data_IF_471289409219
#
_entry.id   IF_471289409219
#
_cell.length_a   1.000
_cell.length_b   1.000
_cell.length_c   1.000
_cell.angle_alpha   90.00
_cell.angle_beta   90.00
_cell.angle_gamma   90.00
#
_symmetry.space_group_name_H-M   'P 1'
#
loop_
_entity.id
_entity.type
_entity.pdbx_description
1 polymer ?
#
# COMPACT_ATOMS: atom_id res chain seq x y z
N UNK A 1 -7.41 -7.85 -20.53
CA UNK A 1 -6.52 -8.25 -19.30
C UNK A 1 -6.76 -7.58 -18.11
N UNK A 2 -6.17 -8.36 -16.96
CA UNK A 2 -6.27 -7.53 -15.75
C UNK A 2 -5.14 -7.76 -15.11
N UNK A 3 -5.07 -6.48 -14.82
CA UNK A 3 -3.40 -6.57 -13.97
C UNK A 3 -3.69 -6.24 -12.36
N UNK A 4 -3.13 -6.81 -11.49
CA UNK A 4 -3.11 -7.01 -10.12
C UNK A 4 -1.62 -6.23 -9.89
N UNK A 5 -2.02 -4.74 -8.33
CA UNK A 5 -0.35 -4.70 -7.80
C UNK A 5 -0.54 -5.04 -6.65
N UNK A 6 0.39 -5.33 -6.07
CA UNK A 6 0.67 -5.64 -4.82
C UNK A 6 1.90 -5.06 -3.92
N UNK A 7 1.59 -4.49 -2.45
CA UNK A 7 2.34 -4.09 -1.86
C UNK A 7 2.45 -5.02 -0.93
N UNK A 8 3.66 -5.33 -0.20
CA UNK A 8 4.00 -6.19 0.47
C UNK A 8 5.13 -5.24 1.17
N UNK A 9 5.29 -5.20 2.81
CA UNK A 9 5.38 -4.39 3.76
C UNK A 9 5.97 -5.61 4.91
N UNK A 10 6.98 -5.61 5.15
CA UNK A 10 7.76 -6.41 6.12
C UNK A 10 8.01 -5.57 7.61
N UNK A 11 7.86 -5.51 8.65
CA UNK A 11 7.52 -4.28 9.45
C UNK A 11 8.93 -4.82 10.90
N UNK A 12 9.57 -3.84 11.33
CA UNK A 12 10.67 -4.43 12.12
C UNK A 12 10.76 -5.84 13.07
N UNK A 13 9.42 -6.06 13.91
CA UNK A 13 9.07 -7.31 14.49
C UNK A 13 9.00 -8.43 13.53
N UNK A 14 9.28 -8.21 12.31
CA UNK A 14 9.45 -9.14 11.27
C UNK A 14 7.88 -9.87 10.48
N UNK A 15 6.68 -9.13 10.79
CA UNK A 15 5.24 -8.92 10.68
C UNK A 15 5.64 -9.05 9.13
N UNK A 16 4.81 -9.68 7.95
CA UNK A 16 4.13 -9.51 7.09
C UNK A 16 3.01 -8.84 6.93
N UNK A 17 2.74 -7.92 6.04
CA UNK A 17 1.27 -6.95 5.14
C UNK A 17 1.62 -6.93 4.08
N UNK A 18 -0.07 -7.22 3.56
CA UNK A 18 0.66 -7.31 1.63
C UNK A 18 -1.09 -6.64 1.73
N UNK A 19 -1.26 -5.24 1.11
CA UNK A 19 -2.05 -4.49 0.41
C UNK A 19 -2.34 -4.97 -0.85
N UNK A 20 -3.65 -4.89 -1.17
CA UNK A 20 -4.03 -5.11 -3.04
C UNK A 20 -4.68 -4.16 -3.42
N UNK A 21 -3.64 -3.28 -4.14
CA UNK A 21 -3.93 -2.11 -4.64
C UNK A 21 -5.47 -2.48 -5.88
N UNK A 22 -5.99 -1.27 -6.06
CA UNK A 22 -6.86 -1.39 -7.67
C UNK A 22 -5.64 -2.20 -8.17
N UNK A 23 -6.69 -2.86 -9.38
CA UNK A 23 -6.03 -3.45 -10.68
C UNK A 23 -6.10 -3.01 -12.00
N UNK A 24 -5.77 -2.88 -12.89
CA UNK A 24 -6.17 -2.66 -14.33
C UNK A 24 -6.84 -3.47 -14.89
N UNK A 25 -7.78 -2.89 -15.21
CA UNK A 25 -8.87 -4.24 -16.46
C UNK A 25 -9.13 -3.36 -17.17
N UNK A 26 -8.76 -3.86 -18.48
CA UNK A 26 -8.89 -3.34 -19.82
C UNK A 26 -9.30 -4.55 -20.49
N UNK A 27 -10.69 -3.96 -21.44
CA UNK A 27 -11.09 -4.68 -22.40
C UNK A 27 -10.38 -5.41 -23.89
N UNK A 28 -10.10 -6.48 -23.64
CA UNK A 28 -9.25 -6.82 -25.14
C UNK A 28 -9.20 -6.24 -26.21
N UNK A 29 -10.43 -5.83 -27.16
CA UNK A 29 -11.16 -5.01 -28.14
C UNK A 29 -10.10 -3.71 -28.20
N UNK A 30 -10.05 -3.03 -26.72
CA UNK A 30 -9.17 -1.41 -27.05
C UNK A 30 -7.83 -1.67 -27.53
N UNK A 31 -7.83 -1.87 -28.76
CA UNK A 31 -6.64 -1.90 -29.84
C UNK A 31 -6.04 -0.13 -29.77
N UNK A 32 -6.36 0.84 -29.08
CA UNK A 32 -6.57 2.43 -29.49
C UNK A 32 -4.61 2.44 -29.22
N UNK A 33 -3.70 3.30 -29.45
CA UNK A 33 -2.94 3.40 -28.74
C UNK A 33 -2.93 3.96 -27.29
N UNK A 34 -4.01 4.95 -27.08
CA UNK A 34 -4.07 5.28 -25.89
C UNK A 34 -4.66 4.22 -25.02
N UNK A 35 -5.29 3.27 -25.72
CA UNK A 35 -5.83 1.91 -24.70
C UNK A 35 -4.61 1.07 -24.31
N UNK A 36 -3.55 0.94 -24.63
CA UNK A 36 -2.42 0.11 -24.09
C UNK A 36 -1.46 0.37 -23.49
N UNK A 37 -1.03 -0.52 -22.36
CA UNK A 37 -0.02 -0.21 -21.69
C UNK A 37 -0.59 0.25 -20.18
N UNK A 38 0.35 1.29 -19.84
CA UNK A 38 0.07 2.00 -18.39
C UNK A 38 -0.50 3.38 -18.67
N UNK A 39 -1.36 4.04 -18.63
CA UNK A 39 -1.44 5.43 -18.61
C UNK A 39 -1.06 6.22 -17.41
N UNK A 40 -1.12 7.58 -17.74
CA UNK A 40 -1.04 8.23 -17.20
C UNK A 40 -2.10 8.51 -15.99
N UNK A 41 -3.03 8.20 -16.13
CA UNK A 41 -4.01 8.48 -15.07
C UNK A 41 -3.69 7.23 -14.51
N UNK A 42 -3.60 5.78 -14.61
CA UNK A 42 -3.41 4.55 -14.10
C UNK A 42 -2.19 4.88 -13.10
N UNK A 43 -1.13 5.48 -13.40
CA UNK A 43 -0.11 5.43 -12.98
C UNK A 43 -0.08 6.61 -11.92
N UNK A 44 -0.41 7.75 -12.14
CA UNK A 44 -1.09 8.41 -10.79
C UNK A 44 -1.90 7.98 -9.80
N UNK A 45 -2.69 7.29 -9.85
CA UNK A 45 -3.92 6.62 -9.03
C UNK A 45 -3.01 5.15 -8.52
N UNK A 46 -1.86 4.31 -8.89
CA UNK A 46 -1.28 3.53 -8.61
C UNK A 46 -0.08 4.23 -7.07
N UNK A 47 0.34 5.31 -7.40
CA UNK A 47 1.16 5.97 -6.89
C UNK A 47 0.41 6.62 -5.89
N UNK A 48 -0.71 6.87 -5.81
CA UNK A 48 -1.49 7.58 -4.86
C UNK A 48 -2.06 6.44 -3.91
N UNK A 49 -2.26 5.32 -4.37
CA UNK A 49 -2.59 4.18 -3.50
C UNK A 49 -1.33 3.48 -2.92
N UNK A 50 -0.11 3.61 -3.37
CA UNK A 50 1.02 3.23 -2.73
C UNK A 50 1.59 4.38 -1.80
N UNK A 51 1.45 5.58 -1.90
CA UNK A 51 1.45 6.65 -0.74
C UNK A 51 0.79 6.05 0.58
N UNK A 52 -0.85 5.98 0.11
CA UNK A 52 -1.76 5.64 1.03
C UNK A 52 -1.14 4.48 2.16
N UNK A 53 -1.28 3.13 1.23
CA UNK A 53 -0.88 2.16 2.02
C UNK A 53 0.79 2.07 3.11
N UNK A 54 1.64 2.95 2.51
CA UNK A 54 2.62 3.40 3.20
C UNK A 54 2.44 4.00 4.52
N UNK A 55 2.03 4.96 4.28
CA UNK A 55 1.63 5.89 5.18
C UNK A 55 1.07 4.78 6.42
N UNK A 56 -0.32 4.73 6.33
CA UNK A 56 -1.04 3.26 7.06
C UNK A 56 -0.21 2.90 7.80
N UNK A 57 0.66 1.89 7.07
CA UNK A 57 1.55 0.92 7.41
C UNK A 57 2.61 1.86 8.84
N UNK A 58 3.63 2.78 8.35
CA UNK A 58 4.19 3.86 8.82
C UNK A 58 3.57 4.30 10.07
N UNK A 59 2.29 4.61 10.25
CA UNK A 59 1.56 5.05 11.30
C UNK A 59 1.40 3.82 12.17
N UNK A 60 1.32 2.83 11.91
CA UNK A 60 0.36 1.76 12.68
C UNK A 60 1.65 1.12 13.61
N UNK A 61 2.80 1.30 13.08
CA UNK A 61 4.26 1.14 13.15
C UNK A 61 4.88 1.99 14.49
N UNK A 62 4.79 3.26 14.02
CA UNK A 62 5.15 4.32 14.44
C UNK A 62 4.39 4.49 16.35
N UNK A 63 2.87 3.86 15.89
CA UNK A 63 1.93 3.85 17.27
C UNK A 63 2.34 2.61 18.00
N UNK A 64 2.43 1.74 17.56
CA UNK A 64 2.90 0.31 18.45
C UNK A 64 4.50 0.61 18.73
N UNK A 65 4.85 1.29 18.58
CA UNK A 65 6.41 2.18 19.78
C UNK A 65 6.32 2.27 20.23
N UNK A 66 5.55 3.59 20.20
CA UNK A 66 5.31 4.81 20.64
C UNK A 66 4.17 4.73 22.10
N UNK A 67 3.51 3.73 21.81
CA UNK A 67 2.82 2.60 23.07
C UNK A 67 3.64 2.20 24.52
N UNK A 68 4.81 1.76 23.96
CA UNK A 68 5.63 1.40 25.22
C UNK A 68 6.37 3.07 25.91
N UNK A 69 6.29 2.56 27.10
CA UNK A 69 6.78 3.80 27.91
C UNK A 69 8.47 3.71 27.72
N UNK A 70 9.38 4.42 27.55
CA UNK A 70 10.92 3.86 27.91
C UNK A 70 11.18 3.63 29.06
N UNK A 71 10.53 4.47 30.42
CA UNK A 71 11.21 4.47 31.60
C UNK A 71 10.80 2.95 32.57
N UNK A 72 9.60 2.76 31.80
CA UNK A 72 8.73 1.41 32.64
C UNK A 72 8.58 0.54 32.02
N UNK A 73 8.38 0.04 30.69
CA UNK A 73 7.58 -0.91 29.60
C UNK A 73 6.25 -0.74 29.53
N UNK A 74 5.50 -0.08 30.68
CA UNK A 74 4.43 -0.08 30.33
C UNK A 74 3.35 0.76 28.99
N UNK A 75 2.31 0.02 28.50
CA UNK A 75 1.65 -0.04 27.29
C UNK A 75 0.58 1.10 27.58
N UNK A 76 0.27 2.11 27.01
CA UNK A 76 -0.94 2.85 27.24
C UNK A 76 -2.00 2.07 26.49
N UNK A 77 -3.24 2.16 27.05
CA UNK A 77 -4.27 1.78 26.69
C UNK A 77 -5.35 2.77 25.81
N UNK A 78 -6.08 2.59 24.74
CA UNK A 78 -6.45 3.33 23.76
C UNK A 78 -7.58 4.43 23.82
#
# INVERSE_FOLDING_TARGET
MDVRITIETTFDNGEKRTHQLDGISRPYRVTCPDGIGLRLEDGKRVVEQIQRAILCDQVEEIIRESRVCPDCASVRAI
#
